data_IF_960686585551
#
_entry.id   IF_960686585551
#
_cell.length_a   1.000
_cell.length_b   1.000
_cell.length_c   1.000
_cell.angle_alpha   90.00
_cell.angle_beta   90.00
_cell.angle_gamma   90.00
#
_symmetry.space_group_name_H-M   'P 1'
#
loop_
_entity.id
_entity.type
_entity.pdbx_description
1 polymer ?
#
# COMPACT_ATOMS: atom_id res chain seq x y z
N UNK A 1 -24.38 -26.00 -20.56
CA UNK A 1 -23.62 -25.34 -21.51
C UNK A 1 -23.15 -24.30 -20.78
N UNK A 2 -21.72 -24.27 -20.66
CA UNK A 2 -20.89 -22.60 -20.44
C UNK A 2 -22.08 -21.17 -20.94
N UNK A 3 -22.43 -20.61 -20.70
CA UNK A 3 -22.91 -19.09 -21.27
C UNK A 3 -21.90 -18.62 -21.76
N UNK A 4 -20.56 -18.58 -21.35
CA UNK A 4 -19.39 -17.42 -21.89
C UNK A 4 -18.78 -18.37 -23.09
N UNK A 5 -18.96 -19.39 -23.57
CA UNK A 5 -18.59 -19.93 -24.79
C UNK A 5 -19.07 -18.71 -25.76
N UNK A 6 -20.22 -18.53 -26.33
CA UNK A 6 -20.96 -17.81 -26.97
C UNK A 6 -20.37 -16.36 -27.00
N UNK A 7 -19.17 -15.59 -26.28
CA UNK A 7 -18.97 -14.78 -26.08
C UNK A 7 -17.53 -14.89 -26.49
N UNK A 8 -17.39 -13.63 -27.47
CA UNK A 8 -15.84 -13.47 -27.49
C UNK A 8 -14.79 -13.23 -26.51
N UNK A 9 -13.57 -13.32 -27.00
CA UNK A 9 -12.49 -13.40 -25.92
C UNK A 9 -12.24 -11.92 -25.32
N UNK A 10 -12.78 -10.74 -26.13
CA UNK A 10 -12.37 -9.51 -25.74
C UNK A 10 -13.93 -9.58 -24.38
N UNK A 11 -14.69 -9.60 -24.93
CA UNK A 11 -15.71 -9.26 -24.10
C UNK A 11 -15.43 -10.02 -22.60
N UNK A 12 -15.48 -11.02 -22.83
CA UNK A 12 -14.84 -12.34 -21.75
C UNK A 12 -13.54 -11.39 -20.49
N UNK A 13 -12.62 -10.71 -21.20
CA UNK A 13 -11.48 -10.04 -21.16
C UNK A 13 -12.34 -9.17 -19.96
N UNK A 14 -13.31 -8.11 -20.66
CA UNK A 14 -13.70 -6.85 -20.23
C UNK A 14 -14.85 -7.06 -19.04
N UNK A 15 -15.83 -8.17 -18.58
CA UNK A 15 -16.65 -8.78 -17.92
C UNK A 15 -15.18 -9.12 -16.65
N UNK A 16 -14.05 -9.76 -16.93
CA UNK A 16 -13.26 -9.78 -15.34
C UNK A 16 -12.58 -8.57 -15.31
N UNK A 17 -12.03 -7.80 -15.53
CA UNK A 17 -11.50 -6.38 -15.49
C UNK A 17 -13.29 -5.43 -15.22
N UNK A 18 -14.05 -5.65 -15.70
CA UNK A 18 -14.82 -4.86 -14.51
C UNK A 18 -15.48 -5.61 -13.22
N UNK A 19 -14.89 -6.91 -12.90
CA UNK A 19 -15.03 -7.39 -11.65
C UNK A 19 -14.58 -6.26 -10.67
N UNK A 20 -14.04 -5.84 -10.63
CA UNK A 20 -12.51 -5.04 -10.09
C UNK A 20 -11.93 -5.98 -8.80
N UNK A 21 -12.07 -6.78 -8.50
CA UNK A 21 -11.75 -8.04 -7.45
C UNK A 21 -11.05 -9.31 -7.96
N UNK A 22 -9.52 -9.70 -7.40
CA UNK A 22 -9.12 -10.69 -7.75
C UNK A 22 -10.31 -12.13 -7.06
N UNK A 23 -10.69 -11.91 -5.75
CA UNK A 23 -11.43 -12.78 -5.25
C UNK A 23 -13.18 -13.33 -6.36
N UNK A 24 -13.32 -12.10 -6.57
CA UNK A 24 -14.78 -12.34 -7.84
C UNK A 24 -14.46 -13.00 -9.24
N UNK A 25 -12.88 -12.23 -9.48
CA UNK A 25 -12.48 -12.81 -10.93
C UNK A 25 -12.33 -14.69 -10.86
N UNK A 26 -11.64 -15.17 -9.66
CA UNK A 26 -11.34 -16.07 -9.16
C UNK A 26 -12.25 -17.11 -9.17
N UNK A 27 -13.80 -16.68 -8.41
CA UNK A 27 -14.61 -17.35 -8.24
C UNK A 27 -15.69 -17.53 -9.81
N UNK A 28 -15.53 -16.37 -10.62
CA UNK A 28 -15.95 -16.42 -11.69
C UNK A 28 -15.39 -17.80 -13.24
N UNK A 29 -13.87 -17.58 -12.67
CA UNK A 29 -13.27 -18.23 -13.47
C UNK A 29 -13.49 -20.17 -12.36
N UNK A 30 -13.56 -20.01 -11.44
CA UNK A 30 -13.99 -21.34 -11.13
C UNK A 30 -15.55 -21.91 -11.55
N UNK A 31 -16.10 -21.19 -11.47
CA UNK A 31 -17.84 -21.32 -12.23
C UNK A 31 -17.89 -21.84 -13.70
N UNK A 32 -16.54 -21.02 -14.05
CA UNK A 32 -16.62 -21.60 -15.72
C UNK A 32 -15.48 -21.43 -16.31
N UNK A 33 -15.42 -22.55 -17.33
CA UNK A 33 -14.06 -23.28 -17.46
C UNK A 33 -13.79 -21.89 -18.82
N UNK A 34 -14.44 -21.55 -19.82
CA UNK A 34 -13.82 -20.36 -20.64
C UNK A 34 -13.91 -19.28 -20.17
N UNK A 35 -14.12 -18.82 -18.59
CA UNK A 35 -13.87 -17.40 -17.97
C UNK A 35 -12.43 -18.35 -17.59
N UNK A 36 -11.97 -19.18 -17.08
CA UNK A 36 -11.05 -19.61 -16.17
C UNK A 36 -9.40 -19.36 -17.74
N UNK A 37 -9.90 -19.60 -18.53
CA UNK A 37 -8.76 -20.16 -19.77
C UNK A 37 -8.93 -18.93 -20.34
N UNK A 38 -9.52 -17.64 -20.52
CA UNK A 38 -9.33 -16.89 -20.97
C UNK A 38 -8.47 -15.68 -19.64
N UNK A 39 -8.96 -16.10 -18.73
CA UNK A 39 -8.05 -15.47 -17.49
C UNK A 39 -6.54 -15.63 -17.32
N UNK A 40 -6.40 -17.40 -17.86
CA UNK A 40 -4.93 -17.39 -18.12
C UNK A 40 -4.11 -16.83 -18.68
N UNK A 41 -4.92 -16.76 -20.40
CA UNK A 41 -4.21 -16.49 -21.20
C UNK A 41 -4.15 -14.85 -21.19
N UNK A 42 -5.17 -13.86 -20.36
CA UNK A 42 -5.12 -12.79 -20.23
C UNK A 42 -4.62 -12.03 -18.99
N UNK A 43 -4.49 -13.23 -18.12
CA UNK A 43 -3.68 -12.60 -16.63
C UNK A 43 -2.60 -11.32 -16.46
N UNK A 44 -1.73 -11.62 -17.11
CA UNK A 44 -0.98 -10.27 -17.04
C UNK A 44 -1.30 -8.64 -17.58
N UNK A 45 -2.23 -8.82 -18.31
CA UNK A 45 -2.60 -7.87 -18.94
C UNK A 45 -4.46 -6.83 -17.92
N UNK A 46 -4.97 -8.64 -17.44
CA UNK A 46 -5.89 -8.36 -16.70
C UNK A 46 -5.67 -7.15 -15.25
N UNK A 47 -4.39 -8.01 -15.21
CA UNK A 47 -3.40 -7.66 -13.57
C UNK A 47 -3.51 -6.13 -13.69
N UNK A 48 -2.70 -5.57 -14.71
CA UNK A 48 -2.08 -4.62 -14.62
C UNK A 48 -3.11 -3.56 -15.30
N UNK A 49 -4.05 -3.95 -15.39
CA UNK A 49 -5.73 -3.14 -15.86
C UNK A 49 -6.36 -2.76 -14.17
N UNK A 50 -6.35 -3.76 -13.81
CA UNK A 50 -6.90 -3.56 -12.33
C UNK A 50 -6.18 -2.56 -11.62
N UNK A 51 -4.85 -2.65 -11.53
CA UNK A 51 -3.77 -1.80 -10.81
C UNK A 51 -4.12 -0.35 -11.47
N UNK A 52 -4.11 -0.27 -12.64
CA UNK A 52 -4.31 1.25 -13.05
C UNK A 52 -5.61 1.37 -13.41
N UNK A 53 -6.46 1.09 -12.92
CA UNK A 53 -8.00 1.50 -12.37
C UNK A 53 -7.88 2.09 -11.14
N UNK A 54 -7.18 1.32 -10.34
CA UNK A 54 -7.38 1.57 -8.71
C UNK A 54 -6.37 2.70 -8.10
N UNK A 55 -5.17 2.57 -8.67
CA UNK A 55 -4.16 3.57 -8.21
C UNK A 55 -3.96 4.50 -9.27
N UNK A 56 -3.78 5.75 -8.85
CA UNK A 56 -3.34 7.13 -9.45
C UNK A 56 -1.80 7.18 -9.67
N UNK A 57 -1.37 8.40 -10.30
CA UNK A 57 0.35 8.11 -10.40
C UNK A 57 0.46 8.50 -8.80
N UNK A 58 0.69 9.24 -8.36
CA UNK A 58 0.72 9.51 -6.86
C UNK A 58 0.75 8.27 -5.69
N UNK A 59 -0.50 7.81 -5.68
CA UNK A 59 -0.18 6.65 -4.85
C UNK A 59 0.76 5.25 -5.43
N UNK A 60 0.68 5.20 -6.76
CA UNK A 60 1.99 4.23 -7.56
C UNK A 60 3.03 4.40 -6.73
N UNK A 61 3.48 6.20 -6.54
CA UNK A 61 4.74 6.29 -5.89
C UNK A 61 4.71 5.87 -4.87
N UNK A 62 3.77 5.87 -4.07
CA UNK A 62 3.69 5.90 -2.31
C UNK A 62 3.90 4.44 -2.22
N UNK A 63 2.91 3.45 -2.96
CA UNK A 63 3.78 1.93 -3.07
C UNK A 63 4.82 1.28 -3.51
N UNK A 64 5.19 2.07 -4.43
CA UNK A 64 6.79 1.49 -4.96
C UNK A 64 7.58 2.18 -3.41
N UNK A 65 7.14 3.49 -2.98
CA UNK A 65 8.01 3.78 -1.55
C UNK A 65 8.34 2.45 -0.94
N UNK A 66 6.97 1.79 -0.39
CA UNK A 66 6.48 0.89 0.65
C UNK A 66 7.24 -0.44 0.07
N UNK A 67 7.16 -0.72 -1.36
CA UNK A 67 7.46 -2.25 -1.79
C UNK A 67 8.79 -2.24 -2.27
N UNK A 68 9.82 -1.29 -2.38
CA UNK A 68 11.21 -1.12 -2.71
C UNK A 68 11.84 -0.64 -1.42
N UNK A 69 11.36 -0.56 -0.44
CA UNK A 69 11.83 -0.19 0.95
C UNK A 69 13.14 -1.48 0.80
N UNK A 70 14.26 -0.67 1.67
CA UNK A 70 15.77 -1.25 1.49
C UNK A 70 14.67 -2.84 3.08
N UNK A 71 15.49 -3.78 3.25
CA UNK A 71 15.47 -4.19 4.26
C UNK A 71 16.55 -4.10 4.72
N UNK A 72 16.54 -4.32 6.28
CA UNK A 72 18.21 -4.41 7.28
C UNK A 72 18.78 -5.20 7.09
N UNK A 73 19.49 -5.99 6.17
CA UNK A 73 20.28 -7.27 5.53
C UNK A 73 21.81 -6.35 6.38
N UNK A 74 21.99 -6.66 7.17
CA UNK A 74 23.36 -6.81 7.63
C UNK A 74 24.66 -6.31 7.29
N UNK A 75 24.47 -5.05 6.79
CA UNK A 75 25.59 -4.15 5.74
C UNK A 75 25.63 -3.07 6.57
N UNK A 76 26.49 -2.75 6.83
CA UNK A 76 26.90 -1.28 7.57
C UNK A 76 26.54 0.19 6.54
N UNK A 77 26.23 0.04 5.64
CA UNK A 77 25.94 1.12 4.80
C UNK A 77 23.70 1.20 4.91
N UNK A 78 22.92 0.16 5.46
CA UNK A 78 21.88 0.41 5.50
C UNK A 78 20.94 1.61 5.82
N UNK A 79 21.67 2.61 6.64
CA UNK A 79 21.02 3.86 6.82
C UNK A 79 21.70 5.09 5.64
N UNK A 80 22.54 4.91 4.66
CA UNK A 80 22.44 5.62 3.63
C UNK A 80 21.50 4.66 2.18
N UNK A 81 21.24 3.52 2.43
CA UNK A 81 20.82 2.91 1.49
C UNK A 81 19.20 3.66 1.43
N UNK A 82 19.03 3.77 2.89
CA UNK A 82 17.33 3.63 3.23
C UNK A 82 17.46 5.52 2.93
N UNK A 83 18.11 6.29 3.38
CA UNK A 83 18.34 8.01 3.31
C UNK A 83 18.11 8.04 1.69
N UNK A 84 18.92 7.13 0.38
CA UNK A 84 18.53 7.38 -0.69
C UNK A 84 17.06 6.80 -1.79
N UNK A 85 16.88 5.84 -0.57
CA UNK A 85 15.61 5.49 -1.22
C UNK A 85 14.70 6.63 -0.55
N UNK A 86 14.51 7.01 0.64
CA UNK A 86 13.77 8.34 1.05
C UNK A 86 13.59 9.62 0.30
N UNK A 87 14.94 9.88 -0.50
CA UNK A 87 14.99 11.04 -1.21
C UNK A 87 14.14 11.06 -2.36
N UNK A 88 14.57 9.39 -3.14
CA UNK A 88 14.12 9.40 -4.06
C UNK A 88 12.55 9.15 -4.44
N UNK A 89 11.66 8.33 -2.81
CA UNK A 89 10.59 8.78 -2.68
C UNK A 89 9.93 10.22 -2.57
N UNK A 90 10.79 10.99 -1.75
CA UNK A 90 10.02 12.24 -1.93
C UNK A 90 10.23 12.90 -3.73
N UNK A 91 11.32 12.39 -4.14
CA UNK A 91 10.99 13.40 -5.48
C UNK A 91 10.42 12.72 -6.26
N UNK A 92 9.43 11.24 -6.51
CA UNK A 92 8.55 10.95 -6.98
C UNK A 92 9.46 10.25 -8.23
N UNK A 93 10.67 9.47 -7.68
CA UNK A 93 11.45 9.31 -8.87
C UNK A 93 11.73 7.32 -8.64
N UNK A 94 10.55 7.14 -7.98
CA UNK A 94 10.15 5.39 -7.79
C UNK A 94 9.99 5.35 -9.84
N UNK A 95 10.36 3.72 -9.72
CA UNK A 95 9.71 3.18 -11.14
C UNK A 95 8.33 2.84 -11.03
N UNK A 96 7.55 3.43 -11.58
CA UNK A 96 6.25 2.80 -12.28
C UNK A 96 6.34 1.74 -13.02
N UNK A 97 5.52 0.68 -12.56
CA UNK A 97 5.29 -0.59 -13.03
C UNK A 97 4.51 -0.62 -14.40
N UNK A 98 3.60 0.02 -14.20
CA UNK A 98 3.00 0.24 -15.49
C UNK A 98 3.09 0.94 -16.21
N UNK A 99 4.29 1.50 -16.83
CA UNK A 99 5.26 2.34 -17.44
C UNK A 99 6.08 1.16 -17.71
N UNK A 100 6.90 0.70 -16.84
CA UNK A 100 8.04 -0.66 -17.12
C UNK A 100 7.55 -1.94 -17.59
N UNK A 101 6.53 -2.24 -17.56
CA UNK A 101 5.75 -3.42 -17.72
C UNK A 101 6.34 -4.68 -17.04
N UNK A 102 6.88 -4.52 -15.53
CA UNK A 102 7.18 -5.10 -14.48
C UNK A 102 6.10 -5.40 -13.84
N UNK A 103 6.06 -7.10 -14.29
CA UNK A 103 4.74 -8.11 -13.90
C UNK A 103 4.81 -8.03 -12.47
N UNK A 104 6.12 -8.36 -11.95
CA UNK A 104 6.59 -8.93 -10.33
C UNK A 104 6.23 -7.63 -10.00
N UNK A 105 6.44 -6.39 -10.18
CA UNK A 105 6.44 -5.12 -9.16
C UNK A 105 4.94 -5.10 -9.19
N UNK A 106 3.87 -5.00 -10.18
CA UNK A 106 2.68 -5.15 -10.70
C UNK A 106 1.74 -6.14 -9.19
N UNK A 107 2.16 -7.47 -9.36
CA UNK A 107 2.31 -8.45 -8.30
C UNK A 107 1.69 -8.37 -6.80
N UNK A 108 3.35 -7.08 -6.81
CA UNK A 108 3.55 -6.74 -5.55
C UNK A 108 2.32 -5.59 -4.68
N UNK A 109 2.10 -4.79 -5.97
CA UNK A 109 1.31 -3.87 -5.58
C UNK A 109 -0.61 -4.39 -5.30
N UNK A 110 -0.22 -5.34 -6.24
CA UNK A 110 -1.66 -6.10 -6.23
C UNK A 110 -1.81 -6.70 -4.40
N UNK A 111 -0.46 -7.52 -4.17
CA UNK A 111 -0.33 -8.11 -2.92
C UNK A 111 -0.46 -6.92 -1.84
N UNK A 112 0.01 -5.55 -1.87
CA UNK A 112 -0.13 -4.45 -0.78
C UNK A 112 -1.48 -3.86 -1.17
N UNK A 113 -2.25 -4.03 -1.80
CA UNK A 113 -3.54 -3.34 -2.23
C UNK A 113 -4.41 -4.66 -1.29
N UNK A 114 -4.67 -5.83 -1.21
CA UNK A 114 -5.39 -6.69 -0.83
C UNK A 114 -4.74 -7.15 1.06
N UNK A 115 -3.75 -6.48 1.20
CA UNK A 115 -2.97 -6.65 2.54
C UNK A 115 -3.77 -4.99 3.28
N UNK A 116 -4.35 -4.14 2.41
CA UNK A 116 -4.21 -2.95 2.99
C UNK A 116 -5.85 -2.92 3.39
N UNK A 117 -6.69 -3.80 2.41
CA UNK A 117 -7.58 -4.20 2.52
C UNK A 117 -8.26 -4.79 3.81
N UNK A 118 -7.41 -5.81 3.64
CA UNK A 118 -7.68 -6.58 5.46
C UNK A 118 -7.38 -5.71 6.25
N UNK A 119 -6.24 -4.98 5.82
CA UNK A 119 -6.24 -4.26 7.54
C UNK A 119 -7.16 -3.00 7.88
N UNK A 120 -7.82 -2.72 6.83
CA UNK A 120 -9.27 -1.61 6.92
C UNK A 120 -10.20 -2.26 7.23
N UNK A 121 -10.26 -3.46 6.89
CA UNK A 121 -11.52 -4.41 7.43
C UNK A 121 -11.90 -4.63 8.96
N UNK A 122 -10.28 -5.06 9.25
CA UNK A 122 -10.32 -5.76 10.25
C UNK A 122 -10.05 -4.23 11.27
N UNK A 123 -10.18 -3.18 11.01
CA UNK A 123 -9.73 -1.83 11.70
C UNK A 123 -11.47 -1.63 11.93
N UNK A 124 -12.08 -1.47 10.81
CA UNK A 124 -13.82 -1.54 10.84
C UNK A 124 -14.29 -2.26 11.60
N UNK A 125 -14.58 -3.34 11.69
CA UNK A 125 -15.23 -4.75 12.25
C UNK A 125 -14.45 -4.34 13.64
N UNK A 126 -13.49 -3.83 14.12
CA UNK A 126 -13.26 -3.49 15.70
C UNK A 126 -14.01 -2.60 15.87
N UNK A 127 -13.73 -1.22 15.49
CA UNK A 127 -14.51 0.17 15.66
C UNK A 127 -15.87 -0.15 15.51
N UNK A 128 -16.71 -0.51 14.68
CA UNK A 128 -17.97 -1.08 14.78
C UNK A 128 -18.63 -1.56 15.45
N UNK A 129 -17.76 -2.69 16.51
CA UNK A 129 -18.16 -3.77 17.52
C UNK A 129 -18.90 -3.17 18.13
N UNK A 130 -20.11 -3.82 18.47
CA UNK A 130 -21.48 -3.81 19.85
C UNK A 130 -20.69 -3.77 21.15
N UNK A 131 -19.95 -4.59 20.75
CA UNK A 131 -18.86 -4.54 22.21
C UNK A 131 -17.20 -4.88 21.74
N UNK A 132 -17.02 -3.85 22.03
CA UNK A 132 -15.30 -3.40 21.57
C UNK A 132 -14.53 -4.18 22.55
N UNK A 133 -13.58 -5.15 22.27
CA UNK A 133 -12.53 -5.94 22.88
C UNK A 133 -11.53 -5.24 23.27
N UNK A 134 -11.91 -5.41 24.85
CA UNK A 134 -11.12 -4.80 26.29
C UNK A 134 -9.87 -4.57 25.74
N UNK A 135 -9.10 -5.14 24.86
CA UNK A 135 -7.71 -4.28 24.64
C UNK A 135 -7.60 -2.82 23.90
N UNK A 136 -8.98 -2.32 23.36
CA UNK A 136 -8.72 -1.12 22.90
C UNK A 136 -8.73 -0.05 23.41
N UNK A 137 -8.85 0.53 25.10
CA UNK A 137 -9.14 0.80 26.06
C UNK A 137 -8.19 1.30 26.79
N UNK A 138 -6.68 1.05 25.68
CA UNK A 138 -5.47 1.66 26.31
C UNK A 138 -4.96 2.54 24.88
N UNK A 139 -6.21 3.12 24.84
CA UNK A 139 -5.23 4.78 23.98
C UNK A 139 -4.12 5.46 24.96
N UNK A 140 -3.03 5.70 24.74
CA UNK A 140 -2.48 6.89 25.59
C UNK A 140 -2.74 7.72 24.81
N UNK A 141 -3.91 8.53 26.12
CA UNK A 141 -3.62 9.90 25.93
C UNK A 141 -2.35 10.58 25.52
N UNK A 142 -2.27 11.45 23.92
CA UNK A 142 -1.27 12.48 23.66
C UNK A 142 -1.35 13.38 24.70
N UNK A 143 -0.41 13.27 26.14
CA UNK A 143 -0.08 14.33 26.80
C UNK A 143 0.23 15.38 25.66
N UNK A 144 -0.46 16.40 26.03
CA UNK A 144 0.21 18.03 24.92
C UNK A 144 0.90 18.17 26.37
N UNK A 145 2.17 17.97 26.00
CA UNK A 145 3.82 18.41 26.57
C UNK A 145 3.08 19.84 27.06
N UNK A 146 3.60 20.55 27.89
CA UNK A 146 3.47 21.77 28.41
C UNK A 146 4.84 22.58 27.24
N UNK A 147 4.48 23.34 26.82
CA UNK A 147 6.00 23.99 26.58
C UNK A 147 6.91 24.08 27.32
N UNK A 148 8.68 23.61 27.07
CA UNK A 148 9.60 24.27 27.76
C UNK A 148 9.86 25.39 27.84
N UNK A 149 9.63 26.27 28.90
CA UNK A 149 9.96 27.48 29.31
C UNK A 149 11.62 27.57 29.37
N UNK A 150 12.08 27.77 28.32
CA UNK A 150 13.70 27.49 27.20
C UNK A 150 14.25 28.89 28.69
N UNK A 151 15.06 28.45 28.85
CA UNK A 151 15.83 29.73 30.10
C UNK A 151 16.56 30.47 29.15
N UNK A 152 16.58 32.04 29.72
CA UNK A 152 17.59 32.88 29.62
C UNK A 152 19.07 32.89 30.85
N UNK A 153 20.07 32.39 30.83
CA UNK A 153 21.00 33.29 30.51
C UNK A 153 21.60 33.37 31.77
N UNK A 154 22.82 32.44 32.18
CA UNK A 154 23.91 32.79 33.33
C UNK A 154 25.24 34.35 32.45
N UNK A 155 25.21 34.62 33.65
CA UNK A 155 26.39 35.39 32.73
C UNK A 155 27.19 36.55 34.19
N UNK A 156 28.24 36.82 34.86
CA UNK A 156 28.64 36.58 35.85
C UNK A 156 29.24 37.95 36.86
N UNK A 157 29.86 38.05 37.84
CA UNK A 157 30.71 38.65 38.31
C UNK A 157 30.37 39.79 38.20
N UNK A 158 29.98 41.18 39.73
CA UNK A 158 31.08 42.42 39.82
C UNK A 158 31.07 42.17 41.59
N UNK A 159 31.87 42.93 42.02
CA UNK A 159 32.59 42.92 43.28
C UNK A 159 32.49 44.13 43.40
N UNK A 160 32.19 44.64 44.77
CA UNK A 160 32.76 45.95 45.57
C UNK A 160 32.19 47.51 45.77
N UNK A 161 32.03 47.65 47.13
CA UNK A 161 31.79 49.02 47.47
C UNK A 161 30.74 49.51 47.92
N UNK A 162 30.18 49.91 49.11
CA UNK A 162 30.70 50.91 50.29
C UNK A 162 30.02 49.92 51.43
#
# INVERSE_FOLDING_TARGET
MDPFNKLSSELCVQILISLRSRRSILRLAQASPAMLHQFLVSKAYISRMLVALDFDDEMMQDAMGIILLPTHDNRGDYSKLLRHHYVRWSENRLPNPLKTHDASLIDQVHRLQALLLLFIEDYLTKATAIFPPREQSYRPEIQRQPAYRCGKEATPNSISTI
#
